data_IF_385537163265
#
_entry.id   IF_385537163265
#
_cell.length_a   1.000
_cell.length_b   1.000
_cell.length_c   1.000
_cell.angle_alpha   90.00
_cell.angle_beta   90.00
_cell.angle_gamma   90.00
#
_symmetry.space_group_name_H-M   'P 1'
#
loop_
_entity.id
_entity.type
_entity.pdbx_description
1 polymer ?
#
# COMPACT_ATOMS: atom_id res chain seq x y z
N UNK A 1 0.06 -12.13 -12.06
CA UNK A 1 0.12 -13.95 -11.93
C UNK A 1 0.95 -14.67 -12.34
N UNK A 2 1.34 -16.56 -11.39
CA UNK A 2 2.67 -16.90 -12.39
C UNK A 2 2.02 -17.13 -13.37
N UNK A 3 2.40 -17.68 -14.61
CA UNK A 3 2.07 -18.43 -16.07
C UNK A 3 1.79 -19.83 -15.20
N UNK A 4 -0.04 -20.05 -15.78
CA UNK A 4 -0.27 -21.56 -15.29
C UNK A 4 -1.64 -21.30 -14.30
N UNK A 5 -1.60 -20.34 -13.53
CA UNK A 5 -1.81 -19.70 -12.54
C UNK A 5 -3.16 -19.42 -12.98
N UNK A 6 -4.49 -20.22 -12.79
CA UNK A 6 -6.62 -19.81 -12.60
C UNK A 6 -6.74 -18.66 -11.41
N UNK A 7 -6.46 -17.87 -11.26
CA UNK A 7 -7.24 -17.01 -9.89
C UNK A 7 -8.60 -17.29 -9.95
N UNK A 8 -8.99 -17.32 -8.52
CA UNK A 8 -9.87 -17.33 -8.25
C UNK A 8 -10.67 -16.42 -7.48
N UNK A 9 -11.99 -16.06 -7.41
CA UNK A 9 -12.38 -15.11 -6.54
C UNK A 9 -12.14 -15.20 -5.10
N UNK A 10 -11.62 -14.17 -4.46
CA UNK A 10 -11.68 -14.48 -3.08
C UNK A 10 -12.35 -14.02 -2.23
N UNK A 11 -13.39 -14.70 -1.06
CA UNK A 11 -14.57 -13.78 -0.38
C UNK A 11 -14.24 -13.54 1.02
N UNK A 12 -13.58 -12.08 1.03
CA UNK A 12 -12.89 -11.70 2.00
C UNK A 12 -13.37 -11.21 3.09
N UNK A 13 -14.04 -11.18 4.66
CA UNK A 13 -14.46 -10.32 5.51
C UNK A 13 -13.98 -9.08 5.03
N UNK A 14 -15.26 -8.10 5.17
CA UNK A 14 -15.17 -6.66 5.29
C UNK A 14 -15.35 -6.18 6.74
N UNK A 15 -14.42 -5.29 7.04
CA UNK A 15 -14.81 -4.47 8.66
C UNK A 15 -14.86 -3.11 8.19
N UNK A 16 -16.11 -2.68 8.70
CA UNK A 16 -16.17 -1.07 8.89
C UNK A 16 -15.88 -0.79 10.39
N UNK A 17 -14.75 0.14 10.07
CA UNK A 17 -14.12 0.67 11.73
C UNK A 17 -14.61 1.68 11.97
N UNK A 18 -15.02 1.93 13.33
CA UNK A 18 -15.59 3.25 14.20
C UNK A 18 -14.35 4.27 14.02
N UNK A 19 -14.39 5.86 13.86
CA UNK A 19 -14.13 6.34 13.54
C UNK A 19 -12.99 6.88 15.18
N UNK A 20 -13.41 6.06 16.13
CA UNK A 20 -12.54 6.25 17.27
C UNK A 20 -12.57 5.04 17.76
N UNK A 21 -11.40 4.29 18.49
CA UNK A 21 -11.48 3.17 19.10
C UNK A 21 -11.57 3.66 20.72
N UNK A 22 -12.48 2.94 21.49
CA UNK A 22 -12.79 3.26 22.94
C UNK A 22 -12.42 2.55 23.86
N UNK A 23 -12.11 1.50 23.53
CA UNK A 23 -12.13 0.36 23.75
C UNK A 23 -13.64 -0.41 25.03
N UNK A 24 -14.43 -0.14 24.15
CA UNK A 24 -16.03 -0.51 24.19
C UNK A 24 -15.83 -2.24 23.71
N UNK A 25 -16.79 -2.71 24.53
CA UNK A 25 -16.90 -4.13 24.35
C UNK A 25 -17.00 -4.49 22.91
N UNK A 26 -18.17 -3.49 22.05
CA UNK A 26 -18.14 -3.97 20.40
C UNK A 26 -16.44 -3.90 19.86
N UNK A 27 -15.69 -3.29 20.54
CA UNK A 27 -14.18 -2.92 19.56
C UNK A 27 -13.38 -4.18 20.13
N UNK A 28 -13.88 -4.22 21.23
CA UNK A 28 -12.94 -5.77 21.64
C UNK A 28 -13.08 -6.78 20.65
N UNK A 29 -14.54 -6.78 20.10
CA UNK A 29 -15.58 -7.72 19.62
C UNK A 29 -15.19 -8.20 18.15
N UNK A 30 -15.01 -6.66 17.74
CA UNK A 30 -14.62 -6.33 16.07
C UNK A 30 -13.61 -6.71 16.47
N UNK A 31 -12.01 -6.42 17.12
CA UNK A 31 -11.08 -7.11 17.17
C UNK A 31 -10.81 -8.45 17.32
N UNK A 32 -11.51 -8.98 17.71
CA UNK A 32 -11.06 -10.47 17.60
C UNK A 32 -11.96 -11.44 16.06
N UNK A 33 -13.46 -10.41 15.85
CA UNK A 33 -13.30 -10.90 14.43
C UNK A 33 -12.19 -10.75 13.36
N UNK A 34 -11.55 -9.31 13.42
CA UNK A 34 -10.57 -8.83 12.81
C UNK A 34 -9.12 -10.36 12.80
N UNK A 35 -9.13 -10.65 14.58
CA UNK A 35 -8.22 -11.40 14.23
C UNK A 35 -8.11 -13.06 13.73
N UNK A 36 -9.66 -13.26 13.71
CA UNK A 36 -9.78 -14.45 13.36
C UNK A 36 -9.52 -14.64 11.81
N UNK A 37 -10.35 -13.14 11.05
CA UNK A 37 -10.06 -13.43 9.46
C UNK A 37 -8.91 -13.20 9.17
N UNK A 38 -7.98 -12.61 9.73
CA UNK A 38 -6.34 -12.46 9.60
C UNK A 38 -5.87 -14.26 9.55
N UNK A 39 -5.73 -15.01 10.60
CA UNK A 39 -5.50 -16.64 11.29
C UNK A 39 -6.28 -17.37 10.13
N UNK A 40 -7.52 -17.48 9.25
CA UNK A 40 -8.18 -18.32 8.79
C UNK A 40 -7.21 -17.69 7.04
N UNK A 41 -7.79 -16.37 6.66
CA UNK A 41 -7.47 -16.29 5.03
C UNK A 41 -6.01 -15.37 4.97
N UNK A 42 -5.38 -15.06 6.06
CA UNK A 42 -3.99 -14.50 5.54
C UNK A 42 -4.20 -12.52 5.63
N UNK A 43 -5.55 -12.26 5.23
CA UNK A 43 -5.87 -10.96 5.08
C UNK A 43 -7.14 -10.92 5.49
N UNK A 44 -7.30 -9.68 5.69
CA UNK A 44 -8.78 -8.78 6.00
C UNK A 44 -9.26 -7.50 4.73
N UNK A 45 -10.40 -7.30 4.83
CA UNK A 45 -10.69 -5.91 4.01
C UNK A 45 -11.39 -4.86 4.77
N UNK A 46 -10.80 -3.60 5.16
CA UNK A 46 -11.22 -2.37 5.53
C UNK A 46 -12.27 -1.34 4.74
N UNK A 47 -13.39 -1.21 4.78
CA UNK A 47 -14.24 -0.49 3.79
C UNK A 47 -13.94 0.83 3.87
N UNK A 48 -13.70 1.57 2.84
CA UNK A 48 -13.42 2.75 2.93
C UNK A 48 -14.69 3.90 3.11
N UNK A 49 -14.65 5.02 3.95
CA UNK A 49 -15.59 5.97 4.23
C UNK A 49 -15.23 6.85 2.34
N UNK A 50 -16.47 7.81 1.87
CA UNK A 50 -16.90 8.28 0.73
C UNK A 50 -15.38 9.30 0.68
N UNK A 51 -14.96 10.11 1.61
CA UNK A 51 -13.53 11.03 2.10
C UNK A 51 -11.97 10.02 1.42
N UNK A 52 -12.24 8.80 2.27
CA UNK A 52 -10.86 7.80 1.72
C UNK A 52 -10.99 7.60 0.56
N UNK A 53 -12.27 7.00 -0.31
CA UNK A 53 -12.57 6.82 -1.28
C UNK A 53 -12.03 7.96 -2.67
N UNK A 54 -12.32 8.99 -1.96
CA UNK A 54 -12.37 10.26 -2.74
C UNK A 54 -10.66 10.09 -2.51
N UNK A 55 -9.50 10.31 -1.50
CA UNK A 55 -8.48 10.48 -1.70
C UNK A 55 -7.62 9.52 -2.46
N UNK A 56 -8.10 8.05 -2.08
CA UNK A 56 -7.42 6.89 -3.21
C UNK A 56 -7.61 7.24 -4.40
N UNK A 57 -8.93 7.36 -4.99
CA UNK A 57 -8.85 8.22 -6.36
C UNK A 57 -7.75 9.28 -7.08
N UNK A 58 -7.75 10.19 -6.13
CA UNK A 58 -6.74 11.24 -6.15
C UNK A 58 -5.24 10.53 -6.27
N UNK A 59 -5.01 9.78 -5.56
CA UNK A 59 -3.55 8.84 -5.43
C UNK A 59 -3.48 8.24 -6.59
N UNK A 60 -4.58 7.70 -7.04
CA UNK A 60 -3.82 6.86 -8.43
C UNK A 60 -4.39 7.54 -8.87
N UNK A 61 -5.12 8.57 -9.78
CA UNK A 61 -4.97 9.75 -10.44
C UNK A 61 -3.59 10.00 -10.89
N UNK A 62 -2.62 10.82 -9.45
CA UNK A 62 -1.46 11.14 -9.66
C UNK A 62 -0.24 10.22 -9.77
N UNK A 63 -0.27 8.89 -9.12
CA UNK A 63 0.51 7.38 -9.69
C UNK A 63 0.38 7.59 -10.97
N UNK A 64 -0.53 7.27 -11.85
CA UNK A 64 -0.84 6.89 -13.25
C UNK A 64 -0.30 7.96 -14.01
N UNK A 65 -0.33 9.56 -13.13
CA UNK A 65 0.50 10.52 -14.56
C UNK A 65 1.77 10.95 -14.39
N UNK A 66 2.41 10.36 -12.89
CA UNK A 66 3.51 10.18 -12.39
C UNK A 66 4.44 9.21 -13.45
N UNK A 67 3.63 8.07 -13.60
CA UNK A 67 4.19 6.91 -14.41
C UNK A 67 4.23 7.03 -15.78
N UNK A 68 3.19 8.29 -16.79
CA UNK A 68 3.65 8.35 -17.39
C UNK A 68 4.60 9.44 -17.97
N UNK A 69 5.62 9.78 -17.14
CA UNK A 69 6.39 10.65 -17.61
C UNK A 69 7.92 9.80 -18.12
N UNK A 70 8.67 10.58 -18.85
CA UNK A 70 10.08 9.83 -19.32
C UNK A 70 10.76 9.21 -17.89
N UNK A 71 11.31 7.77 -19.13
CA UNK A 71 12.43 7.21 -18.00
C UNK A 71 13.32 8.37 -16.83
N UNK A 72 14.11 9.03 -17.56
CA UNK A 72 15.22 10.12 -17.22
C UNK A 72 14.30 11.27 -16.22
N UNK A 73 12.93 11.51 -16.50
CA UNK A 73 12.67 12.53 -15.33
C UNK A 73 11.44 11.63 -13.80
N UNK A 74 11.28 10.13 -14.51
CA UNK A 74 11.65 9.10 -12.85
C UNK A 74 12.65 9.03 -12.20
N UNK A 75 13.64 8.76 -13.02
CA UNK A 75 14.94 8.54 -12.44
C UNK A 75 15.53 9.83 -11.57
N UNK A 76 15.30 11.12 -12.06
CA UNK A 76 15.43 11.83 -11.57
C UNK A 76 14.42 11.95 -10.07
N UNK A 77 13.74 11.54 -9.96
CA UNK A 77 13.21 11.54 -8.34
C UNK A 77 13.55 10.70 -7.61
N UNK A 78 15.11 10.89 -7.03
CA UNK A 78 15.80 10.15 -6.37
C UNK A 78 16.35 10.52 -4.80
N UNK A 79 16.67 10.03 -3.96
CA UNK A 79 16.89 10.77 -2.85
C UNK A 79 17.96 10.23 -2.17
N UNK A 80 19.38 11.08 -2.08
CA UNK A 80 20.76 10.05 -1.64
C UNK A 80 20.26 9.52 0.18
N UNK A 81 19.53 10.46 0.52
CA UNK A 81 19.94 10.48 1.90
C UNK A 81 18.36 9.86 2.81
N UNK A 82 17.68 8.97 1.38
CA UNK A 82 16.28 7.69 2.30
C UNK A 82 15.87 6.92 0.86
N UNK A 83 14.85 6.36 1.15
CA UNK A 83 14.83 4.80 0.45
C UNK A 83 13.43 5.75 0.09
N UNK A 84 13.36 7.00 -0.05
CA UNK A 84 12.19 7.79 -0.88
C UNK A 84 12.59 7.74 -2.01
N UNK A 85 11.72 7.53 -3.27
CA UNK A 85 11.70 8.09 -4.19
C UNK A 85 10.93 6.91 -5.61
N UNK A 86 11.73 6.68 -6.47
CA UNK A 86 11.68 6.12 -7.53
C UNK A 86 12.28 4.91 -7.65
N UNK A 87 11.60 3.47 -8.08
CA UNK A 87 12.49 2.40 -8.38
C UNK A 87 11.48 2.10 -10.05
N UNK A 88 12.43 1.47 -10.39
CA UNK A 88 12.42 1.12 -11.72
C UNK A 88 12.01 -0.05 -12.00
N UNK A 89 11.23 -0.77 -12.87
CA UNK A 89 11.05 -1.87 -13.24
C UNK A 89 12.09 -2.94 -13.78
N UNK A 90 12.24 -3.80 -12.46
CA UNK A 90 13.51 -5.24 -12.74
C UNK A 90 14.15 -4.43 -11.83
N UNK A 91 14.62 -3.27 -10.64
CA UNK A 91 15.37 -2.81 -10.20
C UNK A 91 15.40 -3.79 -8.55
N UNK A 92 14.20 -3.52 -8.57
CA UNK A 92 13.80 -4.62 -6.84
C UNK A 92 14.16 -6.17 -6.94
N UNK A 93 14.99 -6.98 -6.41
CA UNK A 93 14.68 -8.19 -6.04
C UNK A 93 14.48 -8.71 -5.07
N UNK A 94 13.56 -9.56 -5.52
CA UNK A 94 12.93 -10.85 -4.34
C UNK A 94 13.16 -12.16 -4.66
N UNK A 95 13.97 -12.66 -4.06
CA UNK A 95 14.37 -14.31 -3.78
C UNK A 95 15.15 -14.63 -5.03
N UNK A 96 15.74 -13.29 -5.09
CA UNK A 96 16.64 -13.31 -6.35
C UNK A 96 16.10 -13.06 -7.94
N UNK A 97 14.60 -13.10 -7.61
CA UNK A 97 14.29 -12.90 -8.92
C UNK A 97 13.68 -11.58 -9.21
N UNK A 98 13.93 -10.77 -10.26
CA UNK A 98 13.53 -9.19 -10.50
C UNK A 98 11.76 -9.04 -10.76
N UNK A 99 11.82 -8.06 -9.77
CA UNK A 99 10.24 -7.34 -9.26
C UNK A 99 9.92 -6.51 -10.57
N UNK A 100 8.95 -6.83 -11.57
CA UNK A 100 8.43 -5.88 -12.48
C UNK A 100 7.62 -4.91 -12.34
N UNK A 101 7.09 -4.36 -10.87
CA UNK A 101 6.45 -3.18 -11.02
C UNK A 101 7.57 -1.96 -11.21
N UNK A 102 7.20 -0.94 -11.60
CA UNK A 102 7.93 0.87 -11.07
C UNK A 102 7.07 1.14 -9.79
N UNK A 103 7.80 1.19 -8.97
CA UNK A 103 7.31 1.89 -7.72
C UNK A 103 8.40 3.79 -7.31
N UNK A 104 6.67 3.87 -6.49
CA UNK A 104 7.49 5.51 -6.04
C UNK A 104 7.03 5.26 -4.39
N UNK A 105 8.37 4.79 -4.14
CA UNK A 105 8.21 5.18 -2.38
C UNK A 105 8.26 6.86 -1.77
N UNK A 106 7.42 6.75 -0.33
CA UNK A 106 7.03 7.91 0.13
C UNK A 106 7.52 6.89 1.67
N UNK A 107 8.18 7.77 2.12
CA UNK A 107 9.05 7.40 3.77
C UNK A 107 8.30 8.76 4.47
N UNK A 108 8.79 9.00 5.93
CA UNK A 108 8.54 10.40 6.43
C UNK A 108 9.32 11.24 5.58
N UNK A 109 8.51 12.70 5.31
CA UNK A 109 9.18 13.71 5.26
C UNK A 109 9.84 14.08 6.20
N UNK A 110 11.20 13.88 6.67
CA UNK A 110 12.25 14.33 7.21
C UNK A 110 12.70 16.15 7.11
N UNK A 111 13.22 16.45 7.78
CA UNK A 111 13.79 17.93 7.25
C UNK A 111 15.76 17.42 7.50
N UNK A 112 16.29 18.51 6.96
CA UNK A 112 17.73 18.20 6.39
C UNK A 112 18.88 18.30 7.70
N UNK A 113 17.37 19.26 8.83
CA UNK A 113 18.34 19.50 10.39
C UNK A 113 18.02 18.44 11.12
N UNK A 114 16.94 17.43 10.81
CA UNK A 114 16.52 16.54 11.84
C UNK A 114 17.48 15.60 12.41
N UNK A 115 17.50 15.26 13.75
CA UNK A 115 18.41 14.48 14.36
C UNK A 115 18.50 13.31 13.74
N UNK A 116 19.55 12.47 13.79
CA UNK A 116 19.63 11.21 13.11
C UNK A 116 19.36 10.10 14.25
#
# INVERSE_FOLDING_TARGET
MPPGFVATVGKLETFVLPEKVVGSLSDVMMAKAMINAWRKDGILQVAMSSTQERLYNLANKASKNFFRKTPSEKHACVNDSSYCGYVASGEEITDGIADYSEIFTVSKNLRSDDPR
#
